data_IF_930055949481
#
_entry.id   IF_930055949481
#
_cell.length_a   1.000
_cell.length_b   1.000
_cell.length_c   1.000
_cell.angle_alpha   90.00
_cell.angle_beta   90.00
_cell.angle_gamma   90.00
#
_symmetry.space_group_name_H-M   'P 1'
#
loop_
_entity.id
_entity.type
_entity.pdbx_description
1 polymer ?
#
# COMPACT_ATOMS: atom_id res chain seq x y z
N UNK A 1 24.56 -4.37 -0.31
CA UNK A 1 23.71 -4.10 -0.49
C UNK A 1 23.46 -2.79 0.35
N UNK A 2 25.30 -2.23 1.41
CA UNK A 2 25.03 -1.54 2.70
C UNK A 2 25.66 -0.08 1.53
N UNK A 3 27.36 -1.12 0.96
CA UNK A 3 27.69 0.54 0.28
C UNK A 3 27.54 1.55 -1.20
N UNK A 4 26.41 0.57 -1.46
CA UNK A 4 25.65 2.24 -2.97
C UNK A 4 24.46 2.80 -2.09
N UNK A 5 24.30 2.74 -1.12
CA UNK A 5 23.20 3.37 -0.51
C UNK A 5 23.75 4.61 0.26
N UNK A 6 25.39 4.38 0.47
CA UNK A 6 26.38 5.68 1.19
C UNK A 6 26.72 6.22 -0.13
N UNK A 7 27.24 5.82 -1.17
CA UNK A 7 27.38 6.52 -2.41
C UNK A 7 26.72 7.45 -3.27
N UNK A 8 25.16 6.93 -2.67
CA UNK A 8 23.91 8.24 -3.33
C UNK A 8 23.82 9.23 -2.02
N UNK A 9 23.95 9.32 -0.66
CA UNK A 9 24.02 10.12 0.35
C UNK A 9 25.13 10.96 0.01
N UNK A 10 26.25 10.80 -0.25
CA UNK A 10 27.41 11.77 -0.43
C UNK A 10 27.52 12.67 -2.05
N UNK A 11 26.60 11.96 -2.54
CA UNK A 11 26.33 13.01 -3.91
C UNK A 11 25.10 14.24 -3.55
N UNK A 12 24.67 13.92 -2.69
CA UNK A 12 23.23 14.61 -2.45
C UNK A 12 23.60 15.62 -1.77
N UNK A 13 24.60 15.36 -0.34
CA UNK A 13 25.55 16.12 0.19
C UNK A 13 26.59 17.48 -0.09
N UNK A 14 27.24 17.23 -1.05
CA UNK A 14 28.34 17.19 -1.80
C UNK A 14 27.28 18.42 -3.64
N UNK A 15 26.13 18.42 -3.59
CA UNK A 15 25.44 19.26 -4.77
C UNK A 15 24.84 20.24 -4.05
N UNK A 16 24.17 20.19 -2.48
CA UNK A 16 23.91 20.82 -1.43
C UNK A 16 24.56 22.35 -1.44
N UNK A 17 25.67 21.80 -1.13
CA UNK A 17 27.09 22.76 -0.53
C UNK A 17 27.41 23.70 -1.28
N UNK A 18 27.18 23.90 -3.06
CA UNK A 18 27.52 24.51 -4.04
C UNK A 18 26.64 26.10 -4.70
N UNK A 19 25.26 25.55 -4.12
CA UNK A 19 24.38 26.38 -4.38
C UNK A 19 24.14 27.52 -3.54
N UNK A 20 24.49 27.22 -2.22
CA UNK A 20 23.97 28.60 -1.38
C UNK A 20 23.99 30.06 -1.61
N UNK A 21 24.12 30.29 -2.56
CA UNK A 21 24.17 32.19 -2.38
C UNK A 21 23.23 32.27 -3.73
N UNK A 22 22.17 33.15 -3.07
CA UNK A 22 21.00 34.13 -4.55
C UNK A 22 19.99 33.57 -4.96
N UNK A 23 19.19 34.43 -4.26
CA UNK A 23 18.19 34.30 -5.09
C UNK A 23 16.82 33.62 -5.98
N UNK A 24 16.23 32.71 -5.05
CA UNK A 24 14.42 32.45 -5.47
C UNK A 24 13.88 31.28 -4.92
N UNK A 25 13.62 31.51 -3.77
CA UNK A 25 13.78 30.15 -2.62
C UNK A 25 12.67 29.31 -2.65
N UNK A 26 11.26 29.90 -3.07
CA UNK A 26 10.09 29.25 -3.29
C UNK A 26 9.66 28.67 -4.90
N UNK A 27 10.27 29.44 -5.64
CA UNK A 27 10.49 28.31 -7.23
C UNK A 27 11.46 27.51 -7.18
N UNK A 28 12.71 27.47 -7.20
CA UNK A 28 13.43 26.39 -6.76
C UNK A 28 13.21 25.26 -5.35
N UNK A 29 12.35 25.77 -4.92
CA UNK A 29 12.31 24.39 -3.84
C UNK A 29 10.72 24.23 -4.23
N UNK A 30 10.03 24.57 -4.96
CA UNK A 30 9.03 23.72 -5.79
C UNK A 30 9.24 23.17 -7.03
N UNK A 31 10.47 23.71 -7.91
CA UNK A 31 10.81 22.68 -8.68
C UNK A 31 11.86 21.59 -8.44
N UNK A 32 12.48 21.82 -7.08
CA UNK A 32 13.74 20.79 -6.59
C UNK A 32 12.26 19.51 -6.20
N UNK A 33 11.81 19.73 -5.85
CA UNK A 33 10.35 18.88 -4.77
C UNK A 33 9.57 18.40 -5.76
N UNK A 34 9.42 18.80 -7.50
CA UNK A 34 8.86 18.40 -8.08
C UNK A 34 10.09 17.34 -8.48
N UNK A 35 11.09 17.44 -9.01
CA UNK A 35 12.39 16.72 -9.12
C UNK A 35 12.41 15.97 -8.02
N UNK A 36 12.40 15.62 -7.16
CA UNK A 36 12.77 14.79 -6.23
C UNK A 36 11.21 13.63 -5.99
N UNK A 37 10.19 14.29 -6.31
CA UNK A 37 9.18 13.24 -6.32
C UNK A 37 8.84 12.28 -7.70
N UNK A 38 9.22 12.88 -8.57
CA UNK A 38 9.23 12.28 -10.01
C UNK A 38 10.70 11.61 -9.95
N UNK A 39 11.30 11.57 -9.72
CA UNK A 39 12.93 10.48 -9.63
C UNK A 39 12.60 9.60 -8.35
N UNK A 40 12.19 9.69 -7.37
CA UNK A 40 11.95 8.77 -6.51
C UNK A 40 10.54 7.73 -6.08
N UNK A 41 9.61 7.81 -7.35
CA UNK A 41 8.59 7.35 -6.80
C UNK A 41 8.21 5.57 -7.62
N UNK A 42 9.33 5.32 -8.11
CA UNK A 42 9.16 3.72 -9.07
C UNK A 42 10.57 3.50 -9.34
N UNK A 43 11.05 2.35 -8.45
CA UNK A 43 12.15 2.00 -8.37
C UNK A 43 11.78 0.62 -9.44
N UNK A 44 12.85 0.11 -10.60
CA UNK A 44 12.51 -0.74 -11.10
C UNK A 44 13.84 -1.27 -11.23
N UNK A 45 13.56 -2.85 -10.75
CA UNK A 45 14.64 -3.70 -10.69
C UNK A 45 14.82 -5.01 -11.62
N UNK A 46 15.91 -4.77 -12.36
CA UNK A 46 16.41 -6.48 -13.09
C UNK A 46 16.39 -8.11 -12.02
N UNK A 47 15.85 -8.55 -12.37
CA UNK A 47 16.03 -9.80 -11.62
C UNK A 47 16.49 -11.22 -12.84
N UNK A 48 16.94 -11.93 -12.11
CA UNK A 48 17.28 -12.98 -13.57
C UNK A 48 17.27 -13.95 -11.95
N UNK A 49 16.57 -15.12 -13.03
CA UNK A 49 16.84 -17.09 -11.98
C UNK A 49 17.40 -17.57 -13.83
N UNK A 50 18.48 -18.61 -13.15
CA UNK A 50 19.09 -19.96 -14.23
C UNK A 50 18.89 -20.80 -13.71
N UNK A 51 18.34 -21.97 -14.98
CA UNK A 51 18.03 -23.56 -14.78
C UNK A 51 18.98 -24.42 -15.12
N UNK A 52 19.89 -24.92 -14.82
CA UNK A 52 20.87 -25.86 -15.60
C UNK A 52 20.48 -27.50 -15.36
N UNK A 53 19.77 -27.53 -14.48
CA UNK A 53 19.62 -29.19 -14.14
C UNK A 53 19.07 -29.54 -15.19
N UNK A 54 19.36 -30.48 -15.81
CA UNK A 54 18.77 -31.04 -17.09
C UNK A 54 16.75 -32.09 -16.59
N UNK A 55 16.22 -31.41 -17.45
CA UNK A 55 14.83 -32.04 -17.03
C UNK A 55 14.38 -33.62 -17.99
N UNK A 56 14.60 -34.31 -17.40
CA UNK A 56 14.51 -35.87 -17.81
C UNK A 56 13.28 -35.66 -19.10
N UNK A 57 13.65 -35.87 -20.42
CA UNK A 57 12.96 -35.91 -21.58
C UNK A 57 11.23 -36.09 -21.38
N UNK A 58 10.42 -34.90 -21.19
CA UNK A 58 9.16 -35.32 -20.75
C UNK A 58 8.33 -35.72 -19.20
N UNK A 59 9.24 -35.89 -18.45
CA UNK A 59 9.24 -36.75 -17.10
C UNK A 59 8.90 -35.74 -16.07
N UNK A 60 9.82 -34.56 -15.75
CA UNK A 60 10.09 -33.71 -14.44
C UNK A 60 10.75 -32.53 -15.39
N UNK A 61 9.93 -31.58 -14.78
CA UNK A 61 10.45 -30.22 -15.38
C UNK A 61 10.79 -29.57 -14.30
N UNK A 62 11.77 -28.11 -14.36
CA UNK A 62 11.81 -26.75 -13.30
C UNK A 62 10.33 -26.08 -13.39
N UNK A 63 10.21 -25.86 -12.02
CA UNK A 63 9.17 -25.04 -11.91
C UNK A 63 10.09 -23.08 -11.77
N UNK A 64 9.26 -22.30 -12.46
CA UNK A 64 9.16 -21.08 -12.04
C UNK A 64 7.84 -20.41 -11.74
N UNK A 65 7.63 -19.64 -10.57
CA UNK A 65 6.93 -18.99 -9.86
C UNK A 65 6.77 -17.68 -10.41
N UNK A 66 5.85 -16.89 -11.36
CA UNK A 66 5.76 -15.87 -11.81
C UNK A 66 5.72 -14.80 -10.45
N UNK A 67 6.41 -13.85 -10.51
CA UNK A 67 6.33 -13.17 -9.08
C UNK A 67 5.18 -11.83 -9.36
N UNK A 68 4.49 -11.88 -8.15
CA UNK A 68 3.98 -10.81 -7.61
C UNK A 68 4.18 -8.98 -8.68
N UNK A 69 3.21 -8.52 -9.38
CA UNK A 69 3.26 -7.39 -10.27
C UNK A 69 4.47 -7.54 -11.48
N UNK A 70 4.53 -8.91 -12.06
CA UNK A 70 5.51 -9.25 -13.22
C UNK A 70 4.42 -9.90 -14.08
N UNK A 71 4.11 -8.97 -14.80
CA UNK A 71 3.75 -9.34 -16.31
C UNK A 71 4.02 -9.75 -17.45
N UNK A 72 5.24 -9.54 -17.59
CA UNK A 72 6.52 -9.98 -18.92
C UNK A 72 7.85 -10.19 -18.15
N UNK A 73 8.30 -11.34 -18.96
CA UNK A 73 9.69 -12.19 -18.24
C UNK A 73 10.29 -11.87 -19.68
N UNK A 74 11.40 -12.42 -19.69
CA UNK A 74 12.31 -12.24 -21.14
C UNK A 74 13.18 -13.83 -20.91
N UNK A 75 13.13 -14.71 -22.03
CA UNK A 75 13.51 -15.77 -21.84
C UNK A 75 14.71 -16.06 -22.36
N UNK A 76 15.76 -16.45 -22.31
CA UNK A 76 16.99 -17.19 -23.18
C UNK A 76 17.25 -18.46 -23.03
N UNK A 77 16.92 -19.28 -23.86
CA UNK A 77 17.42 -20.54 -24.03
C UNK A 77 18.56 -21.03 -24.50
N UNK A 78 19.18 -22.26 -24.20
CA UNK A 78 20.30 -22.99 -24.95
C UNK A 78 19.59 -24.43 -24.58
N UNK A 79 19.94 -25.05 -25.57
CA UNK A 79 19.58 -26.57 -25.71
C UNK A 79 20.61 -27.64 -25.16
N UNK A 80 20.69 -28.48 -24.89
CA UNK A 80 21.47 -29.69 -24.74
C UNK A 80 22.56 -30.34 -26.11
N UNK A 81 23.77 -30.11 -26.18
CA UNK A 81 24.40 -30.32 -26.85
C UNK A 81 24.77 -32.01 -27.57
N UNK A 82 24.49 -32.50 -28.86
CA UNK A 82 25.32 -33.47 -29.13
C UNK A 82 26.20 -34.21 -28.86
N UNK A 83 26.14 -35.97 -28.21
CA UNK A 83 27.09 -36.42 -27.99
C UNK A 83 28.03 -36.48 -29.12
N UNK A 84 29.42 -36.86 -29.41
CA UNK A 84 30.40 -37.52 -30.20
C UNK A 84 30.34 -38.92 -30.80
N UNK A 85 30.44 -39.03 -31.62
CA UNK A 85 30.49 -40.66 -32.51
C UNK A 85 31.80 -41.55 -31.50
N UNK A 86 31.56 -42.60 -31.38
CA UNK A 86 32.59 -43.91 -31.23
C UNK A 86 33.50 -43.92 -32.48
N UNK A 87 34.99 -44.17 -32.53
CA UNK A 87 35.82 -44.69 -32.54
C UNK A 87 36.22 -43.80 -33.89
N UNK A 88 37.37 -43.11 -33.55
CA UNK A 88 37.64 -41.79 -34.80
C UNK A 88 36.41 -41.23 -35.42
N UNK A 89 35.12 -41.37 -34.74
CA UNK A 89 34.09 -40.42 -35.08
C UNK A 89 33.62 -39.06 -34.48
N UNK A 90 33.12 -38.36 -35.40
CA UNK A 90 32.93 -37.16 -35.32
C UNK A 90 32.33 -36.64 -34.14
N UNK A 91 33.01 -35.12 -33.49
CA UNK A 91 32.43 -34.13 -32.95
C UNK A 91 30.53 -34.28 -32.57
N UNK A 92 30.15 -34.33 -31.68
CA UNK A 92 28.38 -33.95 -31.65
C UNK A 92 28.28 -32.34 -31.89
N UNK A 93 26.98 -32.14 -32.45
CA UNK A 93 26.71 -30.74 -32.75
C UNK A 93 26.61 -29.86 -31.42
N UNK A 94 26.39 -28.21 -31.31
CA UNK A 94 26.25 -27.48 -30.49
C UNK A 94 24.49 -27.48 -30.66
N UNK A 95 23.59 -27.38 -29.03
CA UNK A 95 22.73 -27.04 -28.78
C UNK A 95 22.23 -25.87 -29.48
N UNK A 96 21.08 -25.37 -30.24
CA UNK A 96 20.69 -23.81 -29.98
C UNK A 96 20.03 -23.20 -29.53
N UNK A 97 20.10 -21.71 -29.84
CA UNK A 97 19.83 -20.86 -28.59
C UNK A 97 18.22 -20.13 -29.07
N UNK A 98 17.35 -19.82 -28.07
CA UNK A 98 16.65 -19.10 -28.62
C UNK A 98 15.94 -17.88 -27.28
N UNK A 99 15.88 -17.09 -28.17
CA UNK A 99 15.29 -15.86 -26.45
C UNK A 99 14.20 -15.19 -27.24
N UNK A 100 13.61 -14.60 -26.22
CA UNK A 100 11.79 -14.36 -26.44
C UNK A 100 11.20 -13.58 -25.24
N UNK A 101 10.12 -13.08 -25.62
CA UNK A 101 9.73 -12.41 -24.16
C UNK A 101 7.96 -13.22 -24.32
N UNK A 102 7.62 -13.46 -22.93
CA UNK A 102 6.72 -13.78 -22.45
C UNK A 102 5.40 -13.39 -21.54
N UNK A 103 4.48 -12.75 -22.43
CA UNK A 103 3.43 -12.28 -21.27
C UNK A 103 2.87 -13.52 -20.17
N UNK A 104 2.90 -13.15 -18.94
CA UNK A 104 2.51 -13.99 -17.76
C UNK A 104 1.32 -13.35 -16.83
N UNK A 105 1.16 -14.25 -16.26
CA UNK A 105 0.16 -13.53 -15.19
C UNK A 105 0.76 -13.96 -13.22
N UNK A 106 0.54 -12.75 -12.63
CA UNK A 106 1.40 -12.68 -11.57
C UNK A 106 1.20 -14.25 -10.70
N UNK A 107 2.02 -14.96 -10.04
CA UNK A 107 1.64 -16.36 -9.61
C UNK A 107 1.10 -17.15 -10.40
N UNK A 108 1.58 -17.02 -11.73
CA UNK A 108 1.29 -17.58 -13.09
C UNK A 108 2.80 -19.20 -12.31
N UNK A 109 2.60 -20.42 -12.46
CA UNK A 109 3.76 -21.17 -12.71
C UNK A 109 4.02 -21.91 -13.90
N UNK A 110 5.11 -21.80 -14.52
CA UNK A 110 5.70 -21.80 -15.64
C UNK A 110 7.10 -23.36 -15.77
N UNK A 111 6.30 -24.40 -16.57
CA UNK A 111 7.57 -25.47 -16.40
C UNK A 111 8.88 -25.09 -17.48
N UNK A 112 9.83 -24.89 -17.05
CA UNK A 112 11.18 -24.96 -17.71
C UNK A 112 11.85 -26.30 -17.75
N UNK A 113 12.15 -26.35 -18.95
CA UNK A 113 12.07 -27.79 -19.46
C UNK A 113 14.24 -27.21 -19.87
N UNK A 114 15.53 -27.99 -19.65
CA UNK A 114 16.64 -28.10 -19.40
C UNK A 114 16.87 -29.02 -20.36
N UNK A 115 17.12 -28.82 -21.71
CA UNK A 115 17.82 -30.23 -22.81
C UNK A 115 19.18 -30.94 -21.61
N UNK A 116 19.18 -32.16 -21.54
CA UNK A 116 20.15 -33.21 -21.09
C UNK A 116 20.92 -33.15 -22.56
N UNK A 117 22.27 -32.85 -22.26
CA UNK A 117 23.28 -33.21 -23.12
C UNK A 117 23.36 -34.31 -23.45
N UNK A 118 23.16 -35.13 -25.07
CA UNK A 118 23.96 -36.36 -25.46
C UNK A 118 24.66 -36.95 -25.38
N UNK A 119 24.53 -38.56 -24.68
CA UNK A 119 25.54 -39.27 -24.58
C UNK A 119 26.52 -39.70 -25.84
N UNK A 120 27.96 -39.65 -25.51
CA UNK A 120 28.61 -39.94 -26.48
C UNK A 120 28.28 -41.94 -27.30
N UNK A 121 28.52 -41.51 -28.55
CA UNK A 121 28.85 -42.79 -29.25
C UNK A 121 29.06 -44.19 -28.09
N UNK A 122 29.01 -45.24 -28.02
CA UNK A 122 29.60 -46.61 -27.48
C UNK A 122 29.97 -47.73 -28.22
N UNK A 123 30.11 -48.72 -28.06
CA UNK A 123 31.00 -49.91 -28.40
C UNK A 123 29.19 -50.68 -29.19
N UNK A 124 28.88 -50.83 -30.31
CA UNK A 124 26.95 -51.51 -30.59
C UNK A 124 26.13 -50.08 -30.99
N UNK A 125 26.61 -49.10 -29.96
CA UNK A 125 25.75 -47.23 -30.10
C UNK A 125 26.30 -46.89 -31.19
N UNK A 126 26.41 -46.91 -32.12
CA UNK A 126 27.93 -46.43 -33.44
C UNK A 126 27.55 -44.85 -34.06
N UNK A 127 26.40 -43.98 -33.23
CA UNK A 127 26.28 -42.54 -33.20
C UNK A 127 26.24 -41.85 -31.63
N UNK A 128 26.70 -40.76 -31.77
CA UNK A 128 26.44 -40.14 -30.81
C UNK A 128 24.63 -39.55 -30.57
N UNK A 129 24.20 -39.62 -29.21
CA UNK A 129 22.50 -38.78 -29.38
C UNK A 129 22.72 -37.62 -29.76
N UNK A 130 21.38 -37.03 -29.64
CA UNK A 130 21.22 -36.01 -29.81
C UNK A 130 20.66 -35.42 -28.57
N UNK A 131 21.08 -33.75 -28.16
CA UNK A 131 20.86 -33.18 -26.90
C UNK A 131 19.29 -32.98 -27.03
N UNK A 132 18.95 -32.91 -25.82
CA UNK A 132 17.07 -32.50 -25.54
C UNK A 132 17.10 -31.24 -25.85
N UNK A 133 15.86 -30.82 -26.19
CA UNK A 133 15.76 -29.73 -26.70
C UNK A 133 15.23 -28.83 -25.12
N UNK A 134 15.72 -27.31 -24.94
CA UNK A 134 15.05 -26.39 -23.71
C UNK A 134 14.11 -25.07 -23.80
N UNK A 135 13.43 -25.76 -23.51
CA UNK A 135 11.88 -24.85 -23.85
C UNK A 135 10.80 -24.61 -22.14
N UNK A 136 10.59 -22.89 -22.45
CA UNK A 136 9.59 -22.51 -21.99
C UNK A 136 8.15 -21.96 -22.61
N UNK A 137 7.84 -22.49 -22.47
CA UNK A 137 6.37 -22.16 -23.18
C UNK A 137 6.48 -22.61 -24.82
N UNK A 138 6.00 -21.19 -25.49
CA UNK A 138 6.45 -21.24 -27.20
C UNK A 138 8.02 -20.72 -26.64
N UNK A 139 9.14 -20.44 -26.13
CA UNK A 139 10.32 -20.64 -26.27
C UNK A 139 10.84 -21.56 -26.31
N UNK A 140 11.19 -22.32 -27.41
CA UNK A 140 11.92 -23.22 -27.70
C UNK A 140 13.00 -23.43 -28.35
N UNK A 141 14.32 -23.67 -27.93
CA UNK A 141 15.17 -24.09 -28.30
C UNK A 141 16.00 -25.65 -28.76
N UNK A 142 16.67 -26.45 -30.14
CA UNK A 142 16.68 -27.23 -30.19
C UNK A 142 17.87 -27.99 -29.79
N UNK A 143 17.95 -29.50 -29.10
CA UNK A 143 18.78 -29.80 -28.97
C UNK A 143 20.15 -30.21 -30.76
N UNK A 144 21.15 -30.44 -29.82
CA UNK A 144 22.73 -30.70 -30.81
C UNK A 144 22.32 -32.50 -31.28
N UNK A 145 22.68 -32.42 -32.46
CA UNK A 145 22.78 -33.72 -33.58
C UNK A 145 23.89 -34.40 -32.75
N UNK A 146 23.95 -35.56 -32.71
CA UNK A 146 24.97 -36.55 -32.26
C UNK A 146 26.15 -36.45 -33.27
N UNK A 147 27.51 -36.93 -33.09
CA UNK A 147 27.90 -37.66 -34.08
C UNK A 147 28.13 -38.75 -34.90
N UNK A 148 29.03 -38.66 -36.24
CA UNK A 148 28.40 -39.93 -36.98
C UNK A 148 29.37 -40.46 -36.68
N UNK A 149 29.96 -41.94 -36.80
CA UNK A 149 30.90 -42.95 -37.16
C UNK A 149 32.25 -42.68 -38.31
N UNK A 150 33.07 -43.13 -37.86
CA UNK A 150 34.16 -43.26 -39.23
C UNK A 150 33.83 -44.08 -40.16
N UNK A 151 33.50 -43.00 -41.07
CA UNK A 151 33.96 -42.86 -42.33
C UNK A 151 32.95 -41.90 -43.21
N UNK A 152 32.88 -40.37 -43.24
CA UNK A 152 32.26 -39.29 -44.10
C UNK A 152 30.97 -39.12 -43.98
N UNK A 153 30.62 -38.25 -42.93
CA UNK A 153 29.57 -37.59 -42.86
C UNK A 153 29.49 -36.90 -41.61
N UNK A 154 30.05 -35.64 -41.84
CA UNK A 154 29.93 -34.74 -40.21
C UNK A 154 28.33 -34.43 -40.10
N UNK A 155 28.41 -34.70 -38.85
CA UNK A 155 26.80 -34.14 -38.30
C UNK A 155 26.51 -32.48 -38.36
N UNK A 156 25.54 -32.74 -38.80
CA UNK A 156 24.73 -31.40 -39.32
C UNK A 156 24.28 -30.45 -38.01
N UNK A 157 24.37 -29.47 -37.53
CA UNK A 157 24.24 -29.06 -36.21
C UNK A 157 22.28 -29.09 -36.42
N UNK A 158 22.04 -28.73 -34.86
CA UNK A 158 20.85 -28.81 -34.62
C UNK A 158 19.56 -27.65 -35.70
N UNK A 159 18.63 -27.57 -36.69
CA UNK A 159 17.94 -27.19 -37.05
C UNK A 159 16.96 -26.07 -35.93
N UNK A 160 17.05 -24.92 -35.55
CA UNK A 160 16.59 -23.98 -34.93
C UNK A 160 16.52 -23.05 -36.04
N UNK A 161 14.74 -22.69 -35.81
CA UNK A 161 14.73 -21.80 -36.85
C UNK A 161 14.76 -20.18 -35.94
N UNK A 162 15.19 -19.25 -37.00
CA UNK A 162 16.06 -18.00 -37.05
C UNK A 162 17.45 -18.01 -36.65
N UNK A 163 17.91 -18.86 -37.10
CA UNK A 163 19.41 -18.38 -38.24
C UNK A 163 20.26 -19.62 -38.04
N UNK A 164 20.25 -20.55 -39.36
CA UNK A 164 21.04 -21.63 -39.15
C UNK A 164 22.47 -21.28 -39.22
N UNK A 165 23.68 -21.85 -38.40
CA UNK A 165 24.82 -21.86 -38.76
C UNK A 165 25.18 -23.58 -39.76
N UNK A 166 25.33 -23.48 -41.45
CA UNK A 166 25.73 -24.44 -42.55
C UNK A 166 27.04 -24.69 -41.82
N UNK A 167 26.96 -26.13 -42.08
CA UNK A 167 28.23 -26.79 -42.08
C UNK A 167 29.47 -26.61 -43.11
N UNK A 168 30.74 -26.57 -43.14
CA UNK A 168 31.59 -26.62 -43.54
C UNK A 168 31.82 -28.07 -44.82
N UNK A 169 31.67 -27.46 -45.95
CA UNK A 169 31.40 -28.96 -47.10
C UNK A 169 33.07 -29.27 -47.37
N UNK A 170 33.30 -30.50 -47.56
CA UNK A 170 34.49 -30.83 -47.80
C UNK A 170 36.14 -30.77 -47.71
N UNK A 171 36.66 -31.62 -47.33
CA UNK A 171 37.72 -32.51 -48.22
C UNK A 171 38.21 -33.37 -46.75
N UNK A 172 38.87 -34.65 -46.58
CA UNK A 172 39.56 -35.57 -45.96
C UNK A 172 40.18 -34.59 -45.03
N UNK A 173 39.56 -34.70 -43.42
CA UNK A 173 40.21 -34.46 -42.37
C UNK A 173 39.09 -33.38 -41.59
N UNK A 174 39.07 -34.08 -40.20
CA UNK A 174 37.62 -33.68 -39.80
C UNK A 174 37.68 -32.31 -39.35
N UNK A 175 37.08 -31.41 -39.95
CA UNK A 175 36.84 -30.14 -38.78
C UNK A 175 35.71 -29.78 -38.01
N UNK A 176 36.20 -29.81 -37.15
CA UNK A 176 35.26 -29.69 -35.51
C UNK A 176 33.95 -28.58 -36.55
N UNK A 177 32.61 -28.69 -36.16
CA UNK A 177 31.50 -27.49 -36.09
C UNK A 177 31.26 -26.36 -35.27
N UNK A 178 32.19 -25.40 -35.64
CA UNK A 178 32.07 -23.97 -34.89
C UNK A 178 30.61 -23.47 -35.06
N UNK A 179 30.32 -23.05 -34.10
CA UNK A 179 29.04 -22.29 -33.89
C UNK A 179 29.23 -20.94 -34.00
N UNK A 180 28.10 -20.66 -34.88
CA UNK A 180 27.51 -19.51 -35.33
C UNK A 180 27.41 -18.19 -33.98
N UNK A 181 28.39 -17.27 -34.04
CA UNK A 181 27.29 -15.61 -33.37
C UNK A 181 25.96 -15.53 -34.03
N UNK A 182 25.35 -14.84 -33.89
CA UNK A 182 25.78 -12.98 -33.74
C UNK A 182 25.15 -12.26 -33.33
N UNK A 183 25.64 -10.53 -32.93
CA UNK A 183 25.25 -9.31 -33.25
C UNK A 183 23.40 -9.03 -32.29
N UNK A 184 23.32 -8.85 -30.96
CA UNK A 184 23.84 -7.48 -30.39
C UNK A 184 24.05 -7.59 -29.30
N UNK A 185 25.05 -7.11 -28.84
CA UNK A 185 25.99 -6.48 -27.67
C UNK A 185 25.62 -7.77 -26.12
N UNK A 186 26.47 -8.30 -26.02
CA UNK A 186 26.27 -8.16 -24.41
C UNK A 186 27.93 -9.79 -24.18
N UNK A 187 28.61 -8.89 -24.09
CA UNK A 187 29.56 -9.89 -23.99
C UNK A 187 29.56 -11.56 -22.88
N UNK A 188 30.61 -12.44 -23.75
CA UNK A 188 30.77 -13.57 -23.10
C UNK A 188 29.57 -14.78 -23.18
N UNK A 189 29.24 -15.18 -24.37
CA UNK A 189 29.27 -16.61 -24.34
C UNK A 189 29.10 -17.40 -25.88
N UNK A 190 30.33 -17.83 -25.60
CA UNK A 190 30.46 -18.82 -27.41
C UNK A 190 29.96 -19.83 -27.28
N UNK A 191 28.95 -20.26 -27.69
CA UNK A 191 28.93 -21.70 -28.13
C UNK A 191 29.92 -22.58 -28.71
N UNK A 192 29.89 -23.12 -27.77
CA UNK A 192 31.25 -24.30 -27.54
C UNK A 192 31.53 -25.14 -28.90
N UNK A 193 32.92 -24.39 -29.51
CA UNK A 193 32.84 -25.15 -30.88
C UNK A 193 32.95 -26.81 -30.49
N UNK A 194 32.11 -27.48 -31.51
CA UNK A 194 32.20 -28.73 -31.47
C UNK A 194 33.79 -29.26 -31.45
N UNK A 195 34.14 -30.10 -30.84
CA UNK A 195 35.17 -30.93 -30.98
C UNK A 195 35.58 -31.02 -32.24
N UNK A 196 37.31 -30.74 -32.66
CA UNK A 196 37.70 -31.37 -33.79
C UNK A 196 38.08 -33.06 -33.71
N UNK A 197 38.23 -33.52 -35.08
CA UNK A 197 38.33 -34.63 -35.32
C UNK A 197 39.80 -34.88 -35.81
N UNK A 198 40.32 -36.14 -35.32
CA UNK A 198 42.28 -36.23 -35.66
C UNK A 198 42.29 -36.46 -36.93
N UNK A 199 43.16 -35.43 -37.53
CA UNK A 199 44.00 -36.07 -38.83
C UNK A 199 45.37 -36.78 -38.52
N UNK A 200 45.28 -37.86 -39.69
CA UNK A 200 46.36 -38.41 -39.21
C UNK A 200 48.05 -38.03 -38.61
N UNK A 201 48.83 -37.91 -38.23
CA UNK A 201 50.46 -37.60 -37.87
C UNK A 201 50.24 -36.16 -37.05
N UNK A 202 50.66 -36.40 -36.09
CA UNK A 202 51.48 -35.13 -34.91
C UNK A 202 50.95 -34.09 -35.12
N UNK A 203 50.00 -33.69 -33.96
CA UNK A 203 49.58 -32.18 -33.31
C UNK A 203 48.47 -32.26 -32.48
N UNK A 204 48.46 -32.43 -31.28
CA UNK A 204 47.89 -31.78 -30.09
C UNK A 204 46.04 -32.25 -30.30
N UNK A 205 46.17 -32.96 -29.35
CA UNK A 205 44.73 -33.26 -29.31
C UNK A 205 43.95 -32.89 -28.54
N UNK A 206 42.56 -32.39 -29.09
CA UNK A 206 41.78 -31.76 -28.30
C UNK A 206 41.71 -32.74 -26.86
N UNK A 207 41.91 -32.24 -25.81
CA UNK A 207 41.83 -33.22 -24.58
C UNK A 207 40.25 -33.60 -24.09
N UNK A 208 40.17 -34.48 -24.62
CA UNK A 208 39.23 -35.30 -23.36
C UNK A 208 38.02 -34.76 -22.49
N UNK A 209 37.41 -33.67 -22.82
CA UNK A 209 36.03 -32.94 -22.21
C UNK A 209 35.06 -33.13 -22.46
N UNK A 210 34.22 -33.21 -21.73
CA UNK A 210 32.88 -33.31 -21.59
C UNK A 210 32.41 -31.45 -22.42
N UNK A 211 31.08 -31.56 -23.27
CA UNK A 211 31.16 -30.28 -23.90
C UNK A 211 31.26 -29.08 -22.84
N UNK A 212 31.98 -27.90 -23.48
CA UNK A 212 32.01 -26.74 -22.74
C UNK A 212 30.94 -25.69 -22.43
N UNK A 213 30.07 -24.97 -20.95
CA UNK A 213 29.33 -24.34 -20.91
C UNK A 213 27.89 -24.05 -21.98
N UNK A 214 26.77 -24.56 -21.22
CA UNK A 214 25.56 -23.88 -22.11
C UNK A 214 25.40 -25.02 -23.91
N UNK A 215 25.21 -26.23 -23.93
CA UNK A 215 24.94 -27.11 -25.13
C UNK A 215 26.21 -27.23 -25.95
N UNK A 216 27.49 -27.26 -25.81
CA UNK A 216 28.88 -27.63 -26.45
C UNK A 216 28.42 -29.18 -26.66
N UNK A 217 28.80 -29.34 -27.92
CA UNK A 217 28.90 -31.15 -28.41
C UNK A 217 29.97 -31.78 -27.61
N UNK A 218 29.26 -32.42 -27.55
CA UNK A 218 30.82 -33.73 -27.47
C UNK A 218 31.61 -34.07 -28.46
N UNK A 219 33.04 -33.94 -28.31
CA UNK A 219 34.20 -34.70 -28.86
C UNK A 219 33.73 -36.18 -29.37
N UNK A 220 34.37 -36.71 -30.34
CA UNK A 220 34.08 -38.13 -31.04
C UNK A 220 36.02 -39.11 -30.40
N UNK A 221 35.54 -40.08 -30.34
CA UNK A 221 36.22 -40.96 -29.64
C UNK A 221 37.29 -41.12 -30.47
N UNK A 222 38.17 -42.04 -30.50
CA UNK A 222 39.47 -41.97 -30.74
C UNK A 222 40.15 -43.52 -30.60
N UNK A 223 40.47 -44.49 -31.45
CA UNK A 223 41.38 -45.83 -30.92
C UNK A 223 40.35 -46.78 -30.04
N UNK A 224 38.74 -46.89 -30.92
CA UNK A 224 38.00 -47.96 -29.86
C UNK A 224 37.21 -46.92 -29.01
N UNK A 225 37.54 -46.10 -29.22
CA UNK A 225 37.15 -45.33 -27.37
C UNK A 225 35.90 -44.69 -27.75
N UNK A 226 35.04 -44.72 -26.61
CA UNK A 226 33.30 -44.15 -26.77
C UNK A 226 33.58 -42.19 -26.75
N UNK A 227 33.06 -41.85 -27.53
CA UNK A 227 32.92 -40.58 -27.96
C UNK A 227 32.38 -39.92 -26.44
N UNK A 228 32.34 -38.31 -26.12
CA UNK A 228 32.12 -37.96 -25.13
C UNK A 228 30.51 -37.61 -25.34
N UNK A 229 30.20 -37.23 -23.73
CA UNK A 229 28.25 -36.28 -23.88
C UNK A 229 28.76 -35.17 -24.08
N UNK A 230 27.74 -34.72 -24.84
CA UNK A 230 26.98 -33.20 -24.85
C UNK A 230 27.53 -32.27 -23.69
N UNK A 231 27.24 -30.90 -23.62
CA UNK A 231 26.80 -30.19 -22.32
C UNK A 231 25.32 -30.36 -22.20
N UNK A 232 24.73 -30.02 -21.13
CA UNK A 232 23.77 -29.77 -20.98
C UNK A 232 23.47 -28.66 -21.31
N UNK A 233 21.77 -28.19 -21.43
CA UNK A 233 21.28 -26.78 -22.17
C UNK A 233 21.34 -26.10 -20.39
N UNK A 234 20.88 -24.81 -21.04
CA UNK A 234 20.55 -23.62 -19.76
C UNK A 234 18.87 -22.66 -20.33
N UNK A 235 18.19 -22.61 -19.34
CA UNK A 235 17.31 -22.21 -19.54
C UNK A 235 17.71 -20.80 -18.37
N UNK A 236 17.66 -19.25 -18.67
CA UNK A 236 17.51 -18.01 -17.73
C UNK A 236 16.04 -17.02 -18.21
N UNK A 237 15.80 -17.17 -17.29
CA UNK A 237 14.69 -16.12 -17.17
C UNK A 237 14.95 -14.84 -16.10
N UNK A 238 14.55 -13.55 -16.89
CA UNK A 238 14.60 -12.38 -16.21
C UNK A 238 13.58 -11.46 -16.44
N UNK A 239 13.62 -10.99 -15.38
CA UNK A 239 12.18 -10.16 -14.85
C UNK A 239 12.15 -8.50 -14.73
N UNK A 240 11.62 -7.76 -14.38
CA UNK A 240 11.34 -6.48 -13.75
C UNK A 240 10.39 -7.10 -12.86
N UNK A 241 10.70 -6.28 -11.71
CA UNK A 241 9.73 -5.74 -10.87
C UNK A 241 9.41 -4.15 -10.57
N UNK A 242 8.38 -3.53 -10.63
CA UNK A 242 7.97 -2.50 -10.62
C UNK A 242 7.78 -2.21 -9.21
N UNK A 243 8.52 -1.18 -8.28
CA UNK A 243 8.42 -1.00 -7.33
C UNK A 243 8.10 0.16 -6.63
N UNK A 244 6.57 1.09 -6.49
CA UNK A 244 6.28 2.30 -6.51
C UNK A 244 5.64 2.21 -4.76
N UNK A 245 6.54 3.75 -4.20
CA UNK A 245 6.79 3.60 -2.79
C UNK A 245 5.07 4.08 -2.55
N UNK A 246 4.85 3.83 -1.48
CA UNK A 246 3.20 4.43 -1.24
C UNK A 246 3.33 5.81 -1.29
N UNK A 247 2.01 6.64 -1.64
CA UNK A 247 1.82 8.23 -1.47
C UNK A 247 0.54 8.11 -0.77
N UNK A 248 0.22 9.19 0.08
CA UNK A 248 -1.52 9.43 0.73
C UNK A 248 -1.38 10.58 0.26
N UNK A 249 -2.90 10.83 0.45
CA UNK A 249 -3.53 12.76 0.63
C UNK A 249 -3.19 12.45 2.23
N UNK A 250 -3.53 14.29 2.63
CA UNK A 250 -3.70 14.75 3.35
C UNK A 250 -5.06 14.38 3.91
N UNK A 251 -5.32 14.47 5.21
CA UNK A 251 -6.51 14.91 6.11
C UNK A 251 -7.11 16.32 6.03
N UNK A 252 -8.57 16.37 6.35
CA UNK A 252 -8.97 17.89 6.16
C UNK A 252 -8.79 18.09 7.70
N UNK A 253 -8.91 19.13 8.30
CA UNK A 253 -9.23 20.05 9.64
C UNK A 253 -10.41 19.16 10.31
N UNK A 254 -11.27 18.96 11.26
CA UNK A 254 -12.53 18.83 11.56
C UNK A 254 -12.48 19.60 12.67
N UNK A 255 -14.00 20.55 12.69
CA UNK A 255 -15.04 21.01 13.97
C UNK A 255 -15.79 20.72 14.14
N UNK A 256 -16.45 20.14 15.44
CA UNK A 256 -17.43 19.57 16.00
C UNK A 256 -17.91 20.41 17.25
N UNK A 257 -18.94 20.10 17.28
CA UNK A 257 -19.50 20.54 19.08
C UNK A 257 -20.06 19.02 19.72
N UNK A 258 -19.25 18.88 21.19
CA UNK A 258 -19.88 17.97 21.59
C UNK A 258 -20.94 17.47 21.88
N UNK A 259 -20.82 15.71 21.82
CA UNK A 259 -21.87 15.12 21.89
C UNK A 259 -22.42 14.34 20.04
N UNK A 260 -21.01 15.21 19.34
CA UNK A 260 -20.66 14.87 17.47
C UNK A 260 -19.64 13.72 17.73
N UNK A 261 -19.59 13.34 16.64
CA UNK A 261 -18.38 12.39 16.02
C UNK A 261 -17.21 12.82 15.30
N UNK A 262 -16.37 12.99 15.16
CA UNK A 262 -15.18 13.21 14.19
C UNK A 262 -14.46 12.34 12.99
N UNK A 263 -14.13 12.67 12.57
CA UNK A 263 -13.43 11.53 11.83
C UNK A 263 -12.10 12.11 10.49
N UNK A 264 -11.16 11.30 10.54
CA UNK A 264 -10.23 11.73 9.40
C UNK A 264 -9.95 10.90 8.79
N UNK A 265 -9.81 10.94 7.28
CA UNK A 265 -9.54 10.46 6.36
C UNK A 265 -8.18 10.74 5.26
N UNK A 266 -7.65 9.40 4.76
CA UNK A 266 -6.92 9.64 3.83
C UNK A 266 -7.04 8.94 2.63
N UNK A 267 -6.74 8.97 1.32
CA UNK A 267 -6.31 8.11 0.02
C UNK A 267 -5.19 7.83 0.01
N UNK A 268 -4.29 6.44 -0.46
CA UNK A 268 -3.29 5.83 -0.30
C UNK A 268 -2.85 5.42 -1.45
N UNK A 269 -2.01 5.39 -2.32
CA UNK A 269 -1.81 4.28 -3.91
C UNK A 269 -0.14 4.17 -3.54
N UNK A 270 0.27 2.63 -4.14
CA UNK A 270 1.98 2.06 -4.12
C UNK A 270 1.47 0.58 -4.24
N UNK A 271 2.33 -0.35 -4.62
CA UNK A 271 2.40 -1.49 -4.76
C UNK A 271 2.19 -2.30 -4.09
N UNK A 272 1.56 -2.95 -4.31
CA UNK A 272 1.46 -4.16 -2.91
C UNK A 272 0.41 -3.62 -2.16
N UNK A 273 -0.16 -4.80 -1.06
CA UNK A 273 -0.96 -4.27 -0.07
C UNK A 273 -0.40 -3.38 1.16
N UNK A 274 -0.77 -1.77 1.21
CA UNK A 274 -0.77 -1.15 2.03
C UNK A 274 -1.13 -1.25 3.09
N UNK A 275 -0.83 -1.18 4.60
CA UNK A 275 -0.86 -0.80 5.63
C UNK A 275 -0.68 0.85 6.41
N UNK A 276 -1.75 0.58 7.54
CA UNK A 276 -2.30 2.24 7.98
C UNK A 276 -1.95 2.39 9.36
N UNK A 277 -0.87 3.37 10.14
CA UNK A 277 -1.01 3.49 11.54
C UNK A 277 -1.54 5.19 11.20
N UNK A 278 -2.21 5.46 12.11
CA UNK A 278 -2.62 6.80 12.83
C UNK A 278 -2.29 6.83 13.84
N UNK A 279 -1.61 7.98 13.69
CA UNK A 279 -1.09 8.90 14.97
C UNK A 279 -1.34 10.11 15.55
N UNK A 280 -1.16 10.40 16.84
CA UNK A 280 -2.02 11.69 17.48
C UNK A 280 -0.56 12.66 18.31
N UNK A 281 -0.63 13.72 17.89
CA UNK A 281 -0.13 14.24 18.76
C UNK A 281 -0.96 15.39 19.64
N UNK A 282 -1.10 15.42 21.15
CA UNK A 282 -1.84 16.10 22.27
C UNK A 282 -0.81 17.37 22.28
N UNK A 283 -1.09 18.39 22.15
CA UNK A 283 -1.15 20.30 22.29
C UNK A 283 0.78 19.97 21.95
N UNK A 284 1.79 20.32 22.37
CA UNK A 284 3.23 20.01 21.81
C UNK A 284 4.03 19.05 21.88
N UNK A 285 3.46 18.15 22.05
CA UNK A 285 4.08 16.40 22.17
C UNK A 285 4.60 16.08 20.57
N UNK A 286 4.72 15.16 20.99
CA UNK A 286 5.51 14.07 19.75
C UNK A 286 4.10 13.47 19.23
N UNK A 287 4.46 12.90 17.88
CA UNK A 287 3.12 11.99 17.46
C UNK A 287 3.72 10.87 17.83
N UNK A 288 2.13 9.67 18.68
CA UNK A 288 2.29 9.04 19.39
C UNK A 288 1.19 7.84 18.39
N UNK A 289 1.34 6.45 18.14
CA UNK A 289 0.30 5.57 17.32
C UNK A 289 -0.64 5.62 18.58
N UNK A 290 -2.18 5.55 17.72
CA UNK A 290 -2.99 5.58 17.89
C UNK A 290 -3.42 4.44 18.01
N UNK A 291 -3.93 3.61 19.38
CA UNK A 291 -4.49 2.42 19.57
C UNK A 291 -6.43 2.72 19.22
N UNK A 292 -7.32 1.34 18.47
CA UNK A 292 -8.30 1.04 18.73
C UNK A 292 -9.04 1.86 20.41
N UNK A 293 -9.88 1.70 20.78
CA UNK A 293 -10.76 1.76 22.11
C UNK A 293 -12.05 2.51 21.97
N UNK A 294 -12.23 2.80 23.38
CA UNK A 294 -13.54 3.70 23.22
C UNK A 294 -13.93 5.16 22.20
N UNK A 295 -12.64 5.73 22.24
CA UNK A 295 -12.64 6.79 21.38
C UNK A 295 -12.22 6.66 20.05
N UNK A 296 -11.40 6.48 20.06
CA UNK A 296 -10.68 5.77 18.46
C UNK A 296 -11.13 4.41 17.69
N UNK A 297 -12.00 4.34 16.79
CA UNK A 297 -11.83 3.33 16.05
C UNK A 297 -10.97 3.71 14.50
N UNK A 298 -10.56 2.16 13.95
CA UNK A 298 -9.97 2.50 12.63
C UNK A 298 -8.81 2.78 12.21
N UNK A 299 -7.96 3.04 14.10
CA UNK A 299 -6.13 3.59 13.53
C UNK A 299 -5.48 2.78 12.75
N UNK A 300 -6.13 1.62 11.88
CA UNK A 300 -4.97 0.59 11.17
C UNK A 300 -5.39 0.82 9.26
N UNK A 301 -6.58 1.81 9.39
CA UNK A 301 -7.18 1.53 8.12
C UNK A 301 -7.21 3.06 7.66
N UNK A 302 -7.63 3.57 6.49
CA UNK A 302 -7.51 4.87 5.56
C UNK A 302 -8.87 5.77 6.23
N UNK A 303 -9.39 5.70 7.24
CA UNK A 303 -10.24 6.26 8.10
C UNK A 303 -9.84 6.06 9.50
N UNK A 304 -9.55 6.80 10.34
CA UNK A 304 -9.84 7.55 11.82
C UNK A 304 -11.21 7.80 12.16
N UNK A 305 -11.64 7.40 13.10
CA UNK A 305 -13.07 7.34 13.83
C UNK A 305 -13.01 8.29 14.87
N UNK A 306 -13.24 9.48 15.40
CA UNK A 306 -13.47 9.77 16.99
C UNK A 306 -14.97 10.14 17.19
N UNK A 307 -15.20 8.77 18.46
CA UNK A 307 -16.81 8.76 19.02
C UNK A 307 -16.83 9.84 20.21
N UNK A 308 -17.69 11.05 19.88
CA UNK A 308 -17.92 11.82 21.08
C UNK A 308 -16.35 12.30 22.09
N UNK A 309 -15.18 12.87 20.86
CA UNK A 309 -14.38 13.39 21.70
C UNK A 309 -14.76 14.87 22.41
N UNK A 310 -13.81 14.82 23.30
CA UNK A 310 -14.02 15.88 24.41
C UNK A 310 -13.19 17.33 24.21
N UNK A 311 -13.60 18.41 25.04
CA UNK A 311 -12.66 19.59 24.49
C UNK A 311 -11.48 19.34 25.14
N UNK A 312 -10.92 18.64 25.83
CA UNK A 312 -9.48 18.81 25.88
C UNK A 312 -9.13 18.16 25.02
N UNK A 313 -9.69 17.40 23.73
CA UNK A 313 -8.63 16.69 22.51
C UNK A 313 -8.57 18.10 21.82
N UNK A 314 -9.19 18.94 22.03
CA UNK A 314 -9.29 20.24 20.90
C UNK A 314 -7.92 20.84 20.63
N UNK A 315 -7.65 20.84 19.57
CA UNK A 315 -6.21 21.49 18.94
C UNK A 315 -5.18 20.22 19.07
N UNK A 316 -5.62 18.81 19.48
CA UNK A 316 -4.81 17.39 18.83
C UNK A 316 -4.97 18.06 17.58
N UNK A 317 -3.89 17.53 16.97
CA UNK A 317 -3.29 16.90 15.76
C UNK A 317 -3.18 15.68 15.26
N UNK A 318 -3.65 15.04 13.96
CA UNK A 318 -3.60 13.13 13.21
C UNK A 318 -2.67 13.43 12.13
N UNK A 319 -2.24 12.22 11.88
CA UNK A 319 -1.53 12.03 10.73
C UNK A 319 -1.60 10.75 10.57
N UNK A 320 -1.70 10.36 9.29
CA UNK A 320 -1.59 8.96 8.81
C UNK A 320 -0.39 8.40 8.47
N UNK A 321 0.75 7.18 8.92
CA UNK A 321 1.28 6.92 8.30
C UNK A 321 1.18 5.60 7.61
N UNK A 322 1.17 5.68 6.13
CA UNK A 322 1.32 4.48 5.06
C UNK A 322 2.29 4.19 4.80
N UNK A 323 2.14 2.60 5.25
CA UNK A 323 3.53 1.71 5.00
C UNK A 323 3.21 0.60 3.41
N UNK A 324 4.26 0.57 2.51
CA UNK A 324 3.52 0.07 1.38
C UNK A 324 4.91 -1.41 1.41
N UNK A 325 5.64 -2.28 0.57
CA UNK A 325 6.18 -3.08 0.21
C UNK A 325 7.68 -2.42 -0.22
N UNK A 326 7.50 -1.18 -0.87
CA UNK A 326 8.52 -0.42 -1.10
C UNK A 326 8.59 0.78 -0.01
N UNK A 327 9.87 1.07 0.06
CA UNK A 327 10.46 2.50 0.87
C UNK A 327 10.44 3.75 -0.07
N UNK A 328 10.41 4.89 0.28
CA UNK A 328 9.94 5.31 2.05
C UNK A 328 8.90 5.08 2.32
N UNK A 329 8.12 5.44 3.37
CA UNK A 329 6.81 4.97 4.08
C UNK A 329 6.44 6.72 3.38
N UNK A 330 4.89 6.62 3.48
CA UNK A 330 4.17 8.18 3.35
C UNK A 330 3.48 8.60 4.59
N UNK A 331 4.26 9.46 4.86
CA UNK A 331 3.17 9.99 6.19
C UNK A 331 2.71 11.34 5.89
N UNK A 332 1.08 11.86 6.20
CA UNK A 332 0.18 12.67 5.48
C UNK A 332 1.02 14.03 6.39
N UNK A 333 0.29 15.03 6.19
CA UNK A 333 0.15 16.30 7.09
C UNK A 333 -0.66 15.90 7.78
N UNK A 334 -0.43 16.74 8.97
CA UNK A 334 -1.20 16.53 10.07
C UNK A 334 -2.36 17.36 10.16
N UNK A 335 -3.55 16.95 10.07
CA UNK A 335 -4.94 17.32 10.65
C UNK A 335 -5.03 18.18 11.93
N UNK A 336 -6.20 19.31 12.41
CA UNK A 336 -6.40 19.64 13.77
C UNK A 336 -7.34 19.61 14.14
N UNK A 337 -7.90 19.13 15.24
CA UNK A 337 -9.40 18.55 15.60
C UNK A 337 -9.63 20.00 16.72
N UNK A 338 -10.77 20.21 16.49
CA UNK A 338 -11.84 21.49 17.35
C UNK A 338 -12.87 20.75 17.94
N UNK A 339 -12.70 20.71 18.57
CA UNK A 339 -14.47 20.40 19.51
C UNK A 339 -14.83 21.47 20.45
N UNK A 340 -15.86 22.34 19.90
CA UNK A 340 -16.74 23.46 20.74
C UNK A 340 -17.87 22.68 21.28
N UNK A 341 -17.95 23.72 22.67
CA UNK A 341 -18.52 22.78 24.06
C UNK A 341 -20.43 22.71 23.62
N UNK A 342 -20.91 22.08 23.81
CA UNK A 342 -22.36 21.96 23.29
C UNK A 342 -23.05 22.84 24.26
N UNK A 343 -24.09 23.62 23.63
CA UNK A 343 -24.63 24.11 24.62
C UNK A 343 -26.09 23.45 24.97
N UNK A 344 -26.52 22.48 26.66
CA UNK A 344 -27.84 22.36 26.66
C UNK A 344 -29.14 22.50 26.27
N UNK A 345 -30.18 22.33 25.93
CA UNK A 345 -31.51 22.94 25.54
C UNK A 345 -32.21 22.75 26.76
N UNK A 346 -32.88 23.98 27.12
CA UNK A 346 -33.86 24.31 28.25
C UNK A 346 -35.28 23.85 27.68
N UNK A 347 -35.65 22.93 28.42
CA UNK A 347 -37.39 22.73 28.13
C UNK A 347 -38.04 23.14 29.24
N UNK A 348 -38.88 24.02 29.05
CA UNK A 348 -39.94 25.10 29.98
C UNK A 348 -40.62 25.71 29.76
N UNK A 349 -41.45 25.57 29.67
CA UNK A 349 -43.00 25.82 29.63
C UNK A 349 -43.06 27.75 30.22
N UNK A 350 -44.23 28.31 29.20
CA UNK A 350 -44.86 29.14 30.50
C UNK A 350 -45.92 28.84 30.72
N UNK A 351 -46.06 29.23 32.44
CA UNK A 351 -46.99 28.46 33.48
C UNK A 351 -48.12 28.71 33.44
N UNK A 352 -49.25 28.28 34.00
CA UNK A 352 -50.65 28.79 33.93
C UNK A 352 -50.49 29.51 35.24
N UNK A 353 -50.99 30.95 34.63
CA UNK A 353 -51.15 31.85 35.81
C UNK A 353 -51.46 31.56 36.99
N UNK A 354 -51.58 32.35 38.22
CA UNK A 354 -51.38 32.42 39.58
C UNK A 354 -52.40 33.48 39.88
N UNK A 355 -53.31 33.68 41.12
CA UNK A 355 -54.08 34.72 41.50
C UNK A 355 -52.51 35.50 42.50
N UNK A 356 -52.56 36.66 42.82
CA UNK A 356 -51.91 37.57 43.66
C UNK A 356 -52.11 37.02 45.37
N UNK A 357 -50.82 37.19 45.96
CA UNK A 357 -50.98 36.46 47.04
C UNK A 357 -50.53 34.57 47.09
N UNK A 358 -50.79 33.98 45.83
CA UNK A 358 -50.22 32.74 46.03
C UNK A 358 -48.59 32.72 45.36
N UNK A 359 -47.61 31.80 46.17
CA UNK A 359 -46.30 32.00 46.18
C UNK A 359 -45.97 31.06 45.22
N UNK A 360 -44.79 31.24 44.78
CA UNK A 360 -44.23 30.08 43.28
C UNK A 360 -43.65 28.92 43.71
N UNK A 361 -44.22 27.51 42.91
CA UNK A 361 -43.64 26.60 43.62
C UNK A 361 -43.33 25.98 42.28
N UNK A 362 -43.18 24.62 42.74
CA UNK A 362 -42.85 23.77 41.76
C UNK A 362 -43.58 23.37 40.60
N UNK A 363 -44.69 23.67 40.44
CA UNK A 363 -45.86 23.77 39.35
C UNK A 363 -45.13 24.78 38.25
N UNK A 364 -44.43 25.88 38.65
CA UNK A 364 -44.50 26.90 37.51
C UNK A 364 -42.37 26.66 37.66
N UNK A 365 -42.14 26.46 38.86
CA UNK A 365 -40.04 26.31 38.18
C UNK A 365 -40.12 24.59 37.99
N UNK A 366 -40.09 24.40 37.25
CA UNK A 366 -40.23 22.81 36.61
C UNK A 366 -39.70 22.53 34.99
N UNK A 367 -38.14 23.70 35.08
CA UNK A 367 -37.57 23.31 33.65
C UNK A 367 -36.74 21.67 33.69
N UNK A 368 -36.78 21.33 32.68
CA UNK A 368 -35.84 19.98 32.32
C UNK A 368 -34.77 20.31 31.38
N UNK A 369 -33.98 19.62 31.24
CA UNK A 369 -32.85 19.27 30.39
C UNK A 369 -32.60 17.93 30.52
N UNK A 370 -31.71 17.05 28.98
CA UNK A 370 -31.60 15.75 29.36
C UNK A 370 -29.91 15.75 29.90
N UNK A 371 -28.84 17.18 29.63
CA UNK A 371 -27.63 16.98 30.27
C UNK A 371 -27.98 17.01 31.99
N UNK A 372 -27.07 16.40 32.77
CA UNK A 372 -26.64 16.03 33.85
C UNK A 372 -26.00 17.47 34.78
N UNK A 373 -27.05 17.94 35.61
CA UNK A 373 -26.95 19.53 36.50
C UNK A 373 -27.69 20.16 37.11
N UNK A 374 -27.73 21.39 37.82
CA UNK A 374 -28.33 21.58 38.56
C UNK A 374 -29.28 23.54 37.93
N UNK A 375 -30.30 23.52 38.31
CA UNK A 375 -31.46 24.77 37.90
C UNK A 375 -31.27 25.82 38.81
N UNK A 376 -31.14 26.59 38.90
CA UNK A 376 -31.15 27.93 39.47
C UNK A 376 -32.54 28.94 39.39
N UNK A 377 -33.50 29.69 39.78
CA UNK A 377 -34.68 29.86 39.16
C UNK A 377 -34.57 31.31 39.62
N UNK A 378 -35.02 32.46 38.65
CA UNK A 378 -34.76 33.66 39.71
C UNK A 378 -36.47 34.39 38.72
N UNK A 379 -37.51 34.32 39.97
CA UNK A 379 -37.31 34.43 41.06
C UNK A 379 -37.15 32.86 41.93
N UNK A 380 -36.75 32.87 43.24
CA UNK A 380 -36.63 32.10 43.62
C UNK A 380 -37.99 30.81 44.10
N UNK A 381 -38.43 29.87 44.35
CA UNK A 381 -39.04 29.13 45.28
C UNK A 381 -40.01 29.53 46.35
N UNK A 382 -41.09 29.83 46.45
CA UNK A 382 -42.11 30.61 47.67
C UNK A 382 -41.90 31.87 47.21
N UNK A 383 -41.45 33.02 46.28
CA UNK A 383 -41.81 33.95 46.02
C UNK A 383 -43.10 34.45 45.60
N UNK A 384 -43.55 35.24 46.94
CA UNK A 384 -45.06 36.02 45.97
C UNK A 384 -44.76 36.74 45.11
N UNK A 385 -45.26 36.93 43.63
CA UNK A 385 -45.19 38.50 42.93
C UNK A 385 -46.15 39.09 42.70
N UNK A 386 -46.23 40.30 42.43
CA UNK A 386 -46.80 41.38 42.13
C UNK A 386 -47.58 41.27 41.04
N UNK A 387 -49.00 41.29 41.30
CA UNK A 387 -50.35 41.44 40.00
C UNK A 387 -49.55 42.16 38.79
N UNK A 388 -49.99 41.44 37.89
CA UNK A 388 -49.69 41.98 36.51
C UNK A 388 -49.70 40.98 35.26
N UNK A 389 -49.81 41.08 34.21
CA UNK A 389 -49.48 40.18 33.35
C UNK A 389 -48.14 40.02 32.92
N UNK A 390 -47.53 39.01 32.18
CA UNK A 390 -46.28 38.37 31.71
C UNK A 390 -45.08 39.32 32.27
N UNK A 391 -45.14 38.52 33.72
CA UNK A 391 -44.29 38.36 34.94
C UNK A 391 -43.16 37.43 34.37
N UNK A 392 -41.93 37.86 34.29
CA UNK A 392 -40.72 36.87 33.74
C UNK A 392 -39.92 36.05 34.72
N UNK A 393 -40.11 35.01 34.48
CA UNK A 393 -39.22 34.17 35.43
C UNK A 393 -38.15 33.49 34.73
N UNK A 394 -37.20 33.24 34.61
CA UNK A 394 -35.62 33.17 34.55
C UNK A 394 -35.06 32.17 35.43
N UNK A 395 -34.22 31.36 34.47
CA UNK A 395 -33.55 29.60 34.96
C UNK A 395 -32.25 29.47 34.52
N UNK A 396 -31.28 29.43 35.45
CA UNK A 396 -30.01 29.29 34.96
C UNK A 396 -29.26 27.74 35.07
N UNK A 397 -29.01 26.91 34.14
CA UNK A 397 -29.09 25.99 34.04
C UNK A 397 -26.76 25.55 34.24
N UNK A 398 -26.66 25.01 34.90
CA UNK A 398 -25.48 25.07 35.04
C UNK A 398 -24.89 23.27 35.02
N UNK A 399 -24.48 22.66 34.13
CA UNK A 399 -24.09 21.82 33.70
C UNK A 399 -23.16 21.21 34.67
N UNK A 400 -23.68 19.57 35.20
CA UNK A 400 -21.85 19.19 36.17
C UNK A 400 -20.83 18.77 35.38
N UNK A 401 -20.50 18.67 34.03
CA UNK A 401 -19.72 19.12 33.17
C UNK A 401 -19.76 19.79 32.11
N UNK A 402 -19.09 21.08 33.23
CA UNK A 402 -18.46 22.27 32.33
C UNK A 402 -17.15 22.24 31.55
N UNK A 403 -16.76 21.04 31.36
CA UNK A 403 -15.62 21.04 30.50
C UNK A 403 -15.82 21.14 29.02
N UNK A 404 -16.86 19.90 28.95
CA UNK A 404 -17.61 19.65 27.52
C UNK A 404 -18.66 20.48 27.62
N UNK A 405 -19.73 21.63 28.53
CA UNK A 405 -20.69 21.91 28.19
C UNK A 405 -20.94 23.53 28.77
N UNK A 406 -21.67 24.64 27.62
CA UNK A 406 -21.61 25.95 28.52
C UNK A 406 -23.12 25.54 29.72
N UNK A 407 -22.92 27.20 30.10
CA UNK A 407 -24.23 26.92 30.82
C UNK A 407 -24.78 27.51 30.05
N UNK A 408 -26.46 27.62 30.69
CA UNK A 408 -27.34 27.68 29.52
C UNK A 408 -28.61 28.84 30.32
N UNK A 409 -29.36 29.67 29.65
CA UNK A 409 -30.71 30.55 30.41
C UNK A 409 -31.81 30.04 29.60
N UNK A 410 -32.31 30.02 30.16
CA UNK A 410 -34.32 30.56 29.46
C UNK A 410 -35.17 31.39 30.55
N UNK A 411 -35.78 32.15 30.00
CA UNK A 411 -37.22 32.72 30.32
C UNK A 411 -38.83 32.62 29.85
N UNK A 412 -39.41 32.62 30.87
CA UNK A 412 -40.91 32.42 30.44
C UNK A 412 -41.86 33.52 31.12
N UNK A 413 -42.46 33.55 30.91
CA UNK A 413 -43.47 34.48 31.26
C UNK A 413 -45.09 34.01 32.34
N UNK A 414 -45.03 34.15 33.18
CA UNK A 414 -46.30 34.24 34.12
C UNK A 414 -47.52 35.22 33.61
N UNK A 415 -48.66 35.40 34.17
CA UNK A 415 -49.93 36.15 34.68
C UNK A 415 -49.92 36.10 35.57
N UNK A 416 -50.02 36.84 36.97
CA UNK A 416 -50.47 37.07 38.05
C UNK A 416 -51.52 37.92 38.26
N UNK A 417 -52.89 37.31 38.24
CA UNK A 417 -53.96 37.71 38.25
C UNK A 417 -54.42 38.50 39.94
N UNK A 418 -55.47 39.87 39.64
CA UNK A 418 -55.56 40.19 40.43
C UNK A 418 -56.17 39.21 41.51
N UNK A 419 -55.89 40.14 42.91
CA UNK A 419 -57.28 39.22 43.58
C UNK A 419 -58.21 39.77 44.19
N UNK A 420 -59.20 39.68 44.11
CA UNK A 420 -60.55 40.22 44.35
C UNK A 420 -60.58 40.47 45.78
N UNK A 421 -61.38 42.12 46.22
CA UNK A 421 -61.85 42.31 47.28
C UNK A 421 -63.00 42.65 47.52
N UNK A 422 -63.35 41.67 48.68
CA UNK A 422 -65.18 42.29 49.02
C UNK A 422 -64.82 42.55 49.82
N UNK A 423 -65.65 44.12 50.12
CA UNK A 423 -65.20 44.87 51.32
C UNK A 423 -67.40 45.14 51.79
N UNK A 424 -67.72 44.08 53.30
CA UNK A 424 -68.84 44.27 53.56
C UNK A 424 -68.88 45.46 54.54
N UNK A 425 -69.96 46.19 54.56
CA UNK A 425 -70.69 46.93 55.98
C UNK A 425 -70.47 45.88 57.24
N UNK A 426 -70.51 46.45 58.42
CA UNK A 426 -70.95 45.70 59.61
C UNK A 426 -72.61 45.58 59.60
N UNK A 427 -73.11 44.45 60.14
CA UNK A 427 -74.26 44.64 60.64
C UNK A 427 -74.66 45.71 61.32
N UNK A 428 -75.19 46.74 61.11
CA UNK A 428 -75.82 47.74 61.90
C UNK A 428 -75.30 49.60 61.41
N UNK A 429 -74.41 49.25 60.37
CA UNK A 429 -73.98 50.50 59.87
C UNK A 429 -75.03 50.92 58.60
N UNK A 430 -75.34 52.17 59.27
CA UNK A 430 -76.43 52.73 58.36
C UNK A 430 -76.11 54.29 57.65
N UNK A 431 -77.00 53.73 56.29
CA UNK A 431 -76.43 55.00 55.65
C UNK A 431 -78.28 55.97 55.01
N UNK A 432 -77.73 57.00 55.46
CA UNK A 432 -79.39 57.68 55.54
C UNK A 432 -80.17 58.18 53.89
N UNK A 433 -81.45 58.07 53.68
CA UNK A 433 -81.56 57.52 51.93
C UNK A 433 -81.38 58.79 52.06
N UNK A 434 -80.69 58.93 50.58
CA UNK A 434 -80.30 60.60 50.01
C UNK A 434 -79.50 61.00 50.19
N UNK A 435 -78.35 60.50 50.97
CA UNK A 435 -76.74 61.54 51.57
C UNK A 435 -75.97 60.58 50.43
N UNK A 436 -74.91 61.99 50.18
CA UNK A 436 -73.85 61.36 49.40
C UNK A 436 -73.44 59.59 49.87
N UNK A 437 -73.00 58.96 48.98
CA UNK A 437 -71.80 58.18 49.42
C UNK A 437 -70.49 58.67 50.19
N UNK A 438 -70.12 57.89 50.80
CA UNK A 438 -68.71 58.47 51.67
C UNK A 438 -67.61 58.41 51.01
N UNK A 439 -67.78 59.52 50.48
CA UNK A 439 -66.33 59.91 49.27
C UNK A 439 -64.84 58.93 49.33
N UNK A 440 -64.71 58.30 51.01
CA UNK A 440 -63.77 57.93 51.23
C UNK A 440 -64.51 56.75 51.95
N UNK A 441 -63.98 55.15 51.55
CA UNK A 441 -64.32 54.39 52.49
C UNK A 441 -62.85 54.23 53.17
N UNK A 442 -63.04 54.08 54.42
CA UNK A 442 -61.69 53.97 55.22
C UNK A 442 -62.14 51.95 55.83
N UNK A 443 -61.29 51.12 55.27
CA UNK A 443 -60.87 50.19 55.04
C UNK A 443 -59.67 50.47 56.37
N UNK A 444 -59.58 49.03 56.98
CA UNK A 444 -58.22 48.44 58.11
C UNK A 444 -57.94 47.15 57.31
N UNK A 445 -57.11 47.22 56.68
CA UNK A 445 -56.07 45.90 56.32
C UNK A 445 -54.82 45.92 57.51
N UNK A 446 -55.04 44.57 58.41
CA UNK A 446 -54.18 44.53 59.41
C UNK A 446 -53.86 43.58 58.59
N UNK A 447 -52.04 43.54 57.49
CA UNK A 447 -51.71 42.70 57.32
C UNK A 447 -51.39 41.21 58.24
N UNK A 448 -51.58 39.87 57.96
CA UNK A 448 -50.88 38.97 58.61
C UNK A 448 -49.06 38.98 58.53
#
# INVERSE_FOLDING_TARGET
MESKITYLKDLSSNFIGKFSTKRNTTFFKVLLTLCLTFVFSVSVWGQTQTFTNPANNGTTSNKFTVPAGVITITIKAWAGGGGGGYDKGSGGGGGGYHGGTLTVSPGQVLDVYVGAGGSGGISGSVLGKIGGNSYVSSVTANGGNGGANAQGSGGAGGTGAFNGGLGGVSASGGGGGGGAGDLNNGTNASGGSGGAGVANFGGAGGTSSAGSNNGGGGAGGSNNAAGYNGANGQVIISWTVTCTAPTTSNPSNETITYGGNASFTVSASGSATLTYQWQEKVGAGSFVNITNGVVYSGATTATLTLTKPTVAMSTNQYQCIVTGACSPTATSNAASLTVNKATPVITWENPIGITYGTALSVTQLNATTTVAGSFVYSPVLSTVLNAGNARTLSVTFTPSDGANYNGATKDVVINVLKKTITVTADAGQTKVYGAADPAVYTYGFTPA
#
